data_IF_791487496702
#
_entry.id   IF_791487496702
#
_cell.length_a   1.000
_cell.length_b   1.000
_cell.length_c   1.000
_cell.angle_alpha   90.00
_cell.angle_beta   90.00
_cell.angle_gamma   90.00
#
_symmetry.space_group_name_H-M   'P 1'
#
loop_
_entity.id
_entity.type
_entity.pdbx_description
1 polymer ?
#
# COMPACT_ATOMS: atom_id res chain seq x y z
N UNK A 1 -29.54 51.27 14.39
CA UNK A 1 -29.26 50.92 12.78
C UNK A 1 -28.26 50.04 13.30
N UNK A 2 -28.99 48.36 12.77
CA UNK A 2 -28.03 47.24 12.91
C UNK A 2 -28.03 47.32 11.47
N UNK A 3 -26.37 47.01 11.33
CA UNK A 3 -26.17 46.16 9.69
C UNK A 3 -25.64 45.14 9.65
N UNK A 4 -26.08 44.29 8.89
CA UNK A 4 -26.27 43.01 8.64
C UNK A 4 -25.13 42.81 8.09
N UNK A 5 -24.44 41.95 8.52
CA UNK A 5 -23.34 41.48 8.28
C UNK A 5 -23.56 39.81 7.86
N UNK A 6 -23.73 39.89 6.44
CA UNK A 6 -23.82 38.54 6.22
C UNK A 6 -22.76 37.67 6.04
N UNK A 7 -22.74 36.34 7.25
CA UNK A 7 -21.22 36.02 6.27
C UNK A 7 -21.80 34.67 5.49
N UNK A 8 -20.99 35.11 4.12
CA UNK A 8 -21.23 34.08 2.91
C UNK A 8 -20.18 32.94 3.49
N UNK A 9 -20.91 31.97 3.84
CA UNK A 9 -20.47 30.60 3.92
C UNK A 9 -20.15 30.14 2.84
N UNK A 10 -18.50 30.27 2.46
CA UNK A 10 -18.17 29.16 1.41
C UNK A 10 -18.78 27.98 2.13
N UNK A 11 -19.24 27.03 1.12
CA UNK A 11 -19.52 26.00 0.78
C UNK A 11 -18.28 25.72 -0.01
N UNK A 12 -17.15 24.99 0.83
CA UNK A 12 -16.03 24.73 -0.12
C UNK A 12 -16.87 23.20 -0.84
N UNK A 13 -17.58 22.86 -1.88
CA UNK A 13 -18.00 21.84 -2.36
C UNK A 13 -16.54 21.04 -2.32
N UNK A 14 -16.63 19.61 -2.07
CA UNK A 14 -15.78 18.57 -2.18
C UNK A 14 -15.86 18.09 -3.47
N UNK A 15 -14.94 18.34 -4.16
CA UNK A 15 -14.94 17.81 -5.72
C UNK A 15 -15.53 16.59 -6.06
N UNK A 16 -16.51 16.37 -6.43
CA UNK A 16 -17.17 14.83 -6.60
C UNK A 16 -15.76 13.90 -7.10
N UNK A 17 -15.24 13.02 -6.36
CA UNK A 17 -13.95 11.87 -7.04
C UNK A 17 -14.69 11.07 -7.80
N UNK A 18 -14.12 10.78 -9.27
CA UNK A 18 -14.58 10.25 -10.82
C UNK A 18 -14.65 8.54 -10.06
N UNK A 19 -15.65 8.12 -10.31
CA UNK A 19 -15.86 6.73 -9.80
C UNK A 19 -14.29 6.07 -10.50
N UNK A 20 -13.64 6.33 -11.08
CA UNK A 20 -12.39 5.67 -11.86
C UNK A 20 -11.40 6.67 -10.71
N UNK A 21 -11.38 7.48 -10.19
CA UNK A 21 -10.39 7.85 -9.51
C UNK A 21 -10.26 6.96 -8.03
N UNK A 22 -11.78 6.82 -7.29
CA UNK A 22 -11.87 5.90 -6.45
C UNK A 22 -11.24 4.23 -6.63
N UNK A 23 -11.68 3.74 -7.77
CA UNK A 23 -11.00 2.46 -8.03
C UNK A 23 -9.62 2.40 -8.14
N UNK A 24 -8.82 3.41 -8.12
CA UNK A 24 -7.45 3.75 -8.34
C UNK A 24 -6.65 3.69 -7.02
N UNK A 25 -7.67 4.32 -6.43
CA UNK A 25 -7.28 4.71 -4.87
C UNK A 25 -7.43 3.54 -4.44
N UNK A 26 -8.38 2.75 -4.29
CA UNK A 26 -8.75 1.11 -3.47
C UNK A 26 -7.50 0.59 -4.19
N UNK A 27 -7.55 0.36 -5.33
CA UNK A 27 -6.23 -0.57 -5.79
C UNK A 27 -5.28 -0.45 -5.39
N UNK A 28 -4.51 1.07 -5.27
CA UNK A 28 -3.44 1.65 -4.49
C UNK A 28 -3.15 1.19 -3.26
N UNK A 29 -4.68 0.94 -2.90
CA UNK A 29 -4.07 0.74 -0.86
C UNK A 29 -3.89 -0.53 -1.15
N UNK A 30 -4.76 -1.83 -2.07
CA UNK A 30 -4.84 -2.93 -1.75
C UNK A 30 -3.11 -3.22 -2.62
N UNK A 31 -2.17 -2.62 -3.18
CA UNK A 31 -1.28 -3.02 -3.71
C UNK A 31 0.02 -2.77 -2.38
N UNK A 32 -0.33 -2.02 -1.79
CA UNK A 32 0.26 -1.44 -0.58
C UNK A 32 0.34 -2.37 0.95
N UNK A 33 -1.11 -2.41 1.10
CA UNK A 33 -1.27 -4.03 1.66
C UNK A 33 -0.74 -5.15 1.29
N UNK A 34 -0.56 -5.70 0.02
CA UNK A 34 -0.22 -6.63 -0.40
C UNK A 34 1.69 -6.96 -0.31
N UNK A 35 2.36 -5.73 -0.59
CA UNK A 35 3.55 -5.33 -0.60
C UNK A 35 4.16 -5.37 1.13
N UNK A 36 3.26 -4.94 1.75
CA UNK A 36 3.63 -4.60 2.87
C UNK A 36 3.30 -6.57 3.74
N UNK A 37 2.40 -7.07 3.29
CA UNK A 37 1.83 -7.93 3.59
C UNK A 37 3.42 -8.81 3.39
N UNK A 38 3.79 -8.69 2.38
CA UNK A 38 5.13 -9.87 1.81
C UNK A 38 6.14 -9.10 2.50
N UNK A 39 6.19 -7.92 2.79
CA UNK A 39 7.62 -7.51 3.42
C UNK A 39 7.58 -8.19 4.85
N UNK A 40 6.31 -7.77 5.72
CA UNK A 40 6.35 -8.49 7.11
C UNK A 40 6.62 -9.93 7.04
N UNK A 41 6.20 -10.76 5.86
CA UNK A 41 6.45 -12.12 5.63
C UNK A 41 7.55 -12.86 5.25
N UNK A 42 8.41 -11.95 4.48
CA UNK A 42 9.94 -12.13 4.37
C UNK A 42 10.27 -11.66 5.50
N UNK A 43 10.69 -10.94 6.67
CA UNK A 43 11.19 -10.82 7.66
C UNK A 43 10.91 -11.93 8.80
N UNK A 44 9.78 -11.98 9.27
CA UNK A 44 9.09 -13.52 9.44
C UNK A 44 9.64 -14.92 9.06
N UNK A 45 9.45 -15.18 7.73
CA UNK A 45 9.95 -15.94 7.15
C UNK A 45 11.57 -16.46 7.09
N UNK A 46 12.23 -14.94 6.93
CA UNK A 46 13.62 -15.34 7.43
C UNK A 46 14.33 -15.57 8.40
N UNK A 47 13.70 -14.61 9.75
CA UNK A 47 13.97 -14.81 11.48
C UNK A 47 13.46 -16.26 11.93
N UNK A 48 12.33 -16.48 11.10
CA UNK A 48 11.69 -17.57 12.09
C UNK A 48 12.18 -19.25 11.25
N UNK A 49 12.48 -18.92 9.49
CA UNK A 49 12.75 -20.15 8.89
C UNK A 49 14.80 -20.79 9.06
N UNK A 50 15.11 -19.28 9.51
CA UNK A 50 16.68 -19.49 9.50
C UNK A 50 17.25 -20.71 10.37
N UNK A 51 16.58 -21.28 11.30
CA UNK A 51 16.82 -22.44 12.59
C UNK A 51 15.64 -23.34 12.80
N UNK A 52 14.09 -22.97 12.32
CA UNK A 52 13.15 -23.93 12.53
C UNK A 52 12.22 -23.54 11.67
N UNK A 53 10.95 -24.29 10.78
CA UNK A 53 9.95 -23.99 10.36
C UNK A 53 9.22 -23.09 10.72
N UNK A 54 8.45 -22.19 9.79
CA UNK A 54 6.98 -20.97 10.77
C UNK A 54 6.47 -21.75 11.15
N UNK A 55 6.23 -22.19 12.29
CA UNK A 55 4.73 -22.53 13.56
C UNK A 55 4.28 -21.63 13.46
N UNK A 56 3.11 -21.62 13.22
CA UNK A 56 1.95 -20.38 13.12
C UNK A 56 0.48 -20.95 13.81
N UNK A 57 0.43 -20.62 15.11
CA UNK A 57 -1.08 -21.24 15.93
C UNK A 57 -0.55 -23.03 15.65
N UNK A 58 0.42 -23.52 16.59
CA UNK A 58 0.46 -24.99 16.24
C UNK A 58 0.34 -25.77 15.18
N UNK A 59 0.84 -25.26 13.91
CA UNK A 59 0.57 -25.57 12.55
C UNK A 59 2.07 -24.90 12.04
N UNK A 60 2.47 -25.86 11.07
CA UNK A 60 3.96 -26.19 10.00
C UNK A 60 3.11 -26.15 8.83
N UNK A 61 4.08 -24.93 8.22
CA UNK A 61 3.67 -25.21 6.57
C UNK A 61 5.03 -25.55 5.93
N UNK A 62 5.42 -26.63 5.13
CA UNK A 62 6.25 -26.68 4.06
C UNK A 62 6.28 -26.61 2.93
N UNK A 63 7.12 -26.62 2.03
CA UNK A 63 6.65 -26.38 0.57
C UNK A 63 7.36 -28.20 0.02
N UNK A 64 6.25 -29.15 -0.74
CA UNK A 64 6.55 -30.17 -0.86
C UNK A 64 7.85 -30.14 -2.06
N UNK A 65 8.56 -30.71 -1.90
CA UNK A 65 9.95 -31.08 -3.00
C UNK A 65 9.68 -32.08 -4.31
N UNK A 66 9.30 -32.90 -3.85
CA UNK A 66 9.18 -34.59 -4.46
C UNK A 66 7.89 -34.75 -4.64
N UNK A 67 7.35 -35.83 -5.99
CA UNK A 67 6.40 -36.20 -6.45
C UNK A 67 5.92 -37.58 -6.02
N UNK A 68 6.67 -37.86 -4.30
CA UNK A 68 6.42 -39.23 -4.08
C UNK A 68 4.89 -39.17 -2.99
N UNK A 69 4.54 -38.34 -3.03
CA UNK A 69 3.01 -38.42 -2.55
C UNK A 69 2.27 -38.02 -3.66
N UNK A 70 2.35 -37.76 -4.82
CA UNK A 70 1.62 -37.56 -5.95
C UNK A 70 0.81 -39.11 -6.50
N UNK A 71 -0.54 -38.55 -7.16
CA UNK A 71 -1.15 -39.10 -7.85
C UNK A 71 -0.53 -40.29 -8.96
N UNK A 72 -0.98 -41.47 -8.18
CA UNK A 72 -0.77 -42.83 -9.06
C UNK A 72 -1.43 -44.40 -9.26
N UNK A 73 -1.11 -44.75 -10.37
CA UNK A 73 -1.75 -46.03 -10.39
C UNK A 73 -2.15 -47.20 -8.95
N UNK A 74 -0.97 -46.41 -7.88
CA UNK A 74 -0.94 -47.28 -6.75
C UNK A 74 -1.56 -46.37 -5.61
N UNK A 75 -1.78 -45.44 -5.86
CA UNK A 75 -2.75 -44.78 -4.56
C UNK A 75 -3.40 -44.05 -5.27
N UNK A 76 -4.55 -44.57 -6.11
CA UNK A 76 -5.60 -43.89 -6.69
C UNK A 76 -7.05 -43.95 -6.20
N UNK A 77 -7.38 -44.83 -5.14
CA UNK A 77 -7.84 -44.63 -4.12
C UNK A 77 -7.88 -44.46 -2.95
N UNK A 78 -6.72 -43.54 -2.82
CA UNK A 78 -6.58 -43.32 -1.65
C UNK A 78 -7.04 -41.37 -1.54
N UNK A 79 -7.64 -40.73 -0.71
CA UNK A 79 -8.16 -39.43 -0.73
C UNK A 79 -7.40 -38.55 -0.96
N UNK A 80 -5.61 -38.63 -0.92
CA UNK A 80 -5.07 -37.78 -0.42
C UNK A 80 -3.66 -37.87 -1.63
N UNK A 81 -3.63 -37.05 -2.29
CA UNK A 81 -2.62 -36.73 -3.13
C UNK A 81 -1.92 -35.29 -2.82
N UNK A 82 -0.68 -35.52 -2.77
CA UNK A 82 0.18 -34.34 -2.86
C UNK A 82 1.11 -33.84 -3.83
N UNK A 83 1.59 -33.07 -4.74
CA UNK A 83 2.32 -32.98 -5.44
C UNK A 83 3.55 -32.03 -5.24
N UNK A 84 4.71 -32.43 -6.03
CA UNK A 84 5.66 -31.22 -5.96
C UNK A 84 5.11 -30.01 -6.01
N UNK A 85 5.46 -29.26 -5.45
CA UNK A 85 5.38 -27.78 -5.35
C UNK A 85 4.36 -26.95 -4.62
N UNK A 86 3.40 -28.63 -3.94
CA UNK A 86 2.20 -27.88 -2.94
C UNK A 86 2.76 -27.52 -1.81
N UNK A 87 2.40 -26.74 -1.15
CA UNK A 87 2.02 -26.29 0.53
C UNK A 87 1.40 -27.35 1.40
N UNK A 88 1.89 -28.23 2.17
CA UNK A 88 1.30 -28.84 3.23
C UNK A 88 1.27 -27.80 4.30
N UNK A 89 0.14 -28.76 5.19
CA UNK A 89 0.00 -27.51 6.98
C UNK A 89 -0.12 -29.04 7.26
N UNK A 90 0.61 -28.99 8.56
CA UNK A 90 0.97 -29.96 9.28
C UNK A 90 1.19 -29.79 10.90
N UNK A 91 -0.07 -30.30 11.32
CA UNK A 91 -0.24 -30.15 12.81
C UNK A 91 0.94 -30.22 13.38
N UNK A 92 1.71 -29.55 14.14
CA UNK A 92 2.51 -30.24 15.41
C UNK A 92 2.05 -31.09 16.36
N UNK A 93 2.62 -32.81 16.80
CA UNK A 93 1.80 -33.26 17.66
C UNK A 93 2.89 -32.42 18.53
N UNK A 94 1.81 -32.73 19.82
CA UNK A 94 3.05 -33.08 21.24
C UNK A 94 3.38 -34.22 21.60
N UNK A 95 4.06 -34.19 22.66
CA UNK A 95 5.18 -35.51 23.02
C UNK A 95 4.13 -36.34 23.03
N UNK A 96 3.30 -36.56 23.35
CA UNK A 96 2.33 -37.97 24.10
C UNK A 96 1.60 -38.49 22.70
N UNK A 97 1.66 -37.24 21.40
CA UNK A 97 0.88 -37.62 19.95
C UNK A 97 1.63 -38.72 19.00
N UNK A 98 3.06 -37.88 19.71
CA UNK A 98 3.97 -38.45 18.79
C UNK A 98 4.27 -40.24 18.80
N UNK A 99 3.77 -40.37 19.96
CA UNK A 99 4.03 -42.08 20.43
C UNK A 99 2.65 -42.64 19.82
N UNK A 100 1.91 -41.87 19.82
CA UNK A 100 0.35 -42.45 19.57
C UNK A 100 -0.22 -42.75 18.19
N UNK A 101 0.56 -42.63 16.92
CA UNK A 101 0.56 -42.11 15.62
C UNK A 101 0.07 -43.83 15.08
N UNK A 102 -0.88 -43.64 14.24
CA UNK A 102 -1.19 -44.64 13.78
C UNK A 102 -1.03 -45.30 12.45
N UNK A 103 -0.70 -46.19 11.70
CA UNK A 103 -0.82 -46.72 10.17
C UNK A 103 -2.09 -45.96 8.80
N UNK A 104 -1.30 -45.50 8.18
CA UNK A 104 -2.60 -44.84 7.17
C UNK A 104 -2.20 -43.21 7.76
N UNK A 105 -1.84 -42.30 8.62
CA UNK A 105 -1.76 -41.15 8.97
C UNK A 105 -0.22 -40.98 8.09
N UNK A 106 -0.29 -39.45 7.85
CA UNK A 106 0.40 -39.19 6.97
C UNK A 106 1.45 -37.99 7.96
N UNK A 107 2.79 -38.17 8.07
CA UNK A 107 3.42 -37.59 8.81
C UNK A 107 4.74 -36.72 7.95
N UNK A 108 5.12 -35.79 8.53
CA UNK A 108 6.47 -35.08 8.03
C UNK A 108 7.25 -35.27 8.71
N UNK A 109 8.85 -35.34 8.70
CA UNK A 109 9.61 -36.32 9.57
C UNK A 109 10.73 -35.66 9.44
N UNK A 110 11.96 -35.56 10.29
CA UNK A 110 13.74 -35.48 9.92
C UNK A 110 13.58 -36.59 8.88
N UNK A 111 14.48 -36.85 7.72
CA UNK A 111 14.78 -37.76 7.24
C UNK A 111 16.47 -38.47 7.94
N UNK A 112 16.24 -39.58 7.75
CA UNK A 112 17.30 -40.07 8.08
C UNK A 112 17.97 -40.97 7.23
N UNK A 113 17.30 -41.39 5.94
CA UNK A 113 18.22 -41.69 4.85
C UNK A 113 18.93 -41.11 3.97
N UNK A 114 19.89 -41.78 3.12
CA UNK A 114 21.45 -41.13 2.80
C UNK A 114 21.26 -40.48 1.73
N UNK A 115 19.89 -40.38 1.16
CA UNK A 115 19.42 -39.38 -0.29
C UNK A 115 18.88 -38.03 0.39
N UNK A 116 18.17 -37.96 1.90
CA UNK A 116 17.85 -36.98 1.75
C UNK A 116 17.72 -36.51 3.69
N UNK A 117 19.19 -36.57 4.48
CA UNK A 117 19.25 -36.65 5.48
C UNK A 117 19.35 -35.42 5.92
N UNK A 118 18.54 -35.48 7.13
CA UNK A 118 18.55 -34.32 7.56
C UNK A 118 16.98 -33.24 7.38
N UNK A 119 16.63 -33.09 5.98
CA UNK A 119 15.36 -32.65 5.47
C UNK A 119 13.91 -33.59 5.82
N UNK A 120 13.07 -32.39 5.59
CA UNK A 120 11.80 -32.65 5.95
C UNK A 120 11.24 -33.28 4.95
N UNK A 121 10.31 -34.59 4.99
CA UNK A 121 10.05 -35.72 4.26
C UNK A 121 8.71 -35.91 4.50
N UNK A 122 7.68 -35.93 3.64
CA UNK A 122 6.62 -36.56 4.08
C UNK A 122 5.93 -37.41 3.46
N UNK A 123 5.55 -38.62 4.25
CA UNK A 123 5.41 -39.60 3.92
C UNK A 123 4.09 -40.16 5.15
N UNK A 124 3.32 -41.59 4.57
CA UNK A 124 2.33 -42.31 4.51
C UNK A 124 3.02 -43.43 5.36
N UNK A 125 2.50 -43.16 7.47
CA UNK A 125 2.83 -44.82 8.07
C UNK A 125 2.46 -45.87 7.59
N UNK A 126 3.05 -46.59 7.58
CA UNK A 126 2.90 -47.97 6.34
C UNK A 126 2.95 -49.20 7.61
N UNK A 127 3.45 -49.06 8.92
CA UNK A 127 3.70 -49.75 9.68
C UNK A 127 3.87 -49.45 10.96
N UNK A 128 3.52 -49.13 12.52
CA UNK A 128 4.12 -49.21 13.59
C UNK A 128 4.99 -50.05 13.92
N UNK A 129 6.26 -49.90 14.26
CA UNK A 129 7.39 -50.65 15.12
C UNK A 129 7.42 -50.64 16.29
N UNK A 130 7.40 -52.04 17.01
CA UNK A 130 7.56 -52.54 18.36
C UNK A 130 8.68 -53.06 18.51
N UNK A 131 9.38 -52.91 20.00
CA UNK A 131 10.51 -53.92 20.37
C UNK A 131 9.95 -55.07 21.23
N UNK A 132 10.73 -56.06 21.69
CA UNK A 132 10.34 -57.39 21.94
C UNK A 132 9.30 -57.07 23.24
N UNK A 133 9.63 -56.17 24.00
CA UNK A 133 9.15 -55.39 25.31
C UNK A 133 7.91 -55.09 24.89
N UNK A 134 7.26 -54.69 23.66
CA UNK A 134 6.38 -54.10 23.44
C UNK A 134 6.11 -52.84 23.28
N UNK A 135 7.84 -52.13 23.20
CA UNK A 135 7.74 -50.50 23.49
C UNK A 135 7.55 -49.75 21.71
N UNK A 136 7.46 -48.64 21.66
CA UNK A 136 7.28 -48.34 20.48
C UNK A 136 8.40 -47.91 19.89
N UNK A 137 9.14 -48.35 18.96
CA UNK A 137 10.35 -48.19 17.83
C UNK A 137 10.25 -46.99 17.49
N UNK A 138 9.18 -46.62 16.32
CA UNK A 138 9.63 -45.67 15.48
C UNK A 138 7.78 -46.03 14.29
N UNK A 139 8.32 -45.96 13.77
CA UNK A 139 7.38 -45.70 12.21
C UNK A 139 7.86 -45.94 11.22
N UNK A 140 7.85 -47.00 10.26
CA UNK A 140 8.01 -47.15 8.85
C UNK A 140 7.17 -46.79 7.91
N UNK A 141 7.60 -45.70 7.11
CA UNK A 141 7.19 -44.81 6.41
C UNK A 141 6.94 -45.25 4.91
N UNK A 142 6.08 -44.52 3.83
CA UNK A 142 6.64 -44.78 2.54
C UNK A 142 5.57 -44.07 1.62
N UNK A 143 6.00 -43.52 0.60
CA UNK A 143 5.70 -42.91 -0.34
C UNK A 143 4.46 -43.22 -1.32
N UNK A 144 3.71 -43.14 -1.20
CA UNK A 144 1.97 -43.31 -1.76
C UNK A 144 2.46 -43.90 -3.41
N UNK A 145 2.96 -42.79 -3.98
CA UNK A 145 3.01 -42.72 -5.15
C UNK A 145 3.95 -44.15 -6.11
N UNK A 146 5.08 -44.68 -5.10
CA UNK A 146 5.91 -45.38 -5.97
C UNK A 146 5.36 -46.93 -5.27
N UNK A 147 5.09 -46.93 -3.62
CA UNK A 147 4.84 -47.88 -2.76
C UNK A 147 5.89 -48.43 -2.17
N UNK A 148 7.14 -47.61 -2.36
CA UNK A 148 8.63 -48.32 -1.71
C UNK A 148 8.40 -47.43 -0.67
N UNK A 149 8.91 -48.81 0.30
CA UNK A 149 8.87 -48.66 1.83
C UNK A 149 10.13 -47.20 2.30
N UNK A 150 10.14 -46.31 3.34
CA UNK A 150 11.57 -46.00 4.01
C UNK A 150 12.28 -46.88 4.42
N UNK A 151 13.75 -46.84 3.81
CA UNK A 151 14.87 -47.83 4.63
C UNK A 151 15.04 -47.95 6.16
N UNK A 152 14.68 -46.51 6.86
CA UNK A 152 15.24 -46.21 7.91
C UNK A 152 14.03 -45.65 8.85
N UNK A 153 13.62 -46.25 9.96
CA UNK A 153 12.36 -46.42 10.50
C UNK A 153 12.36 -44.96 11.26
N UNK A 154 11.07 -43.90 11.55
CA UNK A 154 11.38 -42.48 12.06
C UNK A 154 10.88 -42.87 13.31
N UNK A 155 11.88 -42.48 14.11
CA UNK A 155 11.68 -42.37 15.40
C UNK A 155 10.66 -41.62 16.26
N UNK A 156 9.95 -41.52 17.00
CA UNK A 156 8.64 -40.35 17.12
C UNK A 156 9.31 -39.20 17.63
N UNK A 157 10.51 -39.70 18.18
CA UNK A 157 11.11 -37.61 18.40
C UNK A 157 11.58 -36.30 16.91
N UNK A 158 11.67 -37.36 15.96
CA UNK A 158 11.79 -36.85 14.61
C UNK A 158 10.58 -36.68 14.22
N UNK A 159 9.42 -36.88 14.46
CA UNK A 159 7.70 -36.67 13.88
C UNK A 159 7.94 -34.62 13.75
N UNK A 160 8.18 -34.46 12.72
CA UNK A 160 7.57 -32.98 13.04
C UNK A 160 6.09 -32.36 12.96
N UNK A 161 5.37 -33.59 12.16
CA UNK A 161 4.15 -32.63 11.84
C UNK A 161 3.08 -33.84 11.89
N UNK A 162 1.92 -33.84 11.75
CA UNK A 162 0.35 -34.54 11.11
C UNK A 162 0.19 -33.54 10.09
N UNK A 163 -0.50 -34.86 9.11
CA UNK A 163 -0.84 -34.16 7.71
C UNK A 163 -2.16 -33.59 8.43
N UNK A 164 -2.75 -32.32 7.65
CA UNK A 164 -4.22 -31.58 8.32
C UNK A 164 -4.64 -31.13 7.04
N UNK A 165 -3.63 -30.71 5.63
CA UNK A 165 -4.30 -30.29 4.58
C UNK A 165 -3.23 -29.80 3.63
N UNK A 166 -3.58 -29.73 2.23
CA UNK A 166 -2.58 -29.53 1.41
C UNK A 166 -3.39 -28.24 0.37
N UNK A 167 -2.03 -26.93 -0.02
CA UNK A 167 -2.56 -25.91 -0.43
C UNK A 167 -2.18 -26.15 -1.90
N UNK A 168 -2.86 -26.60 -2.99
CA UNK A 168 -2.41 -26.82 -4.59
C UNK A 168 -1.24 -25.65 -4.90
N UNK A 169 -0.54 -25.41 -5.72
CA UNK A 169 0.12 -24.87 -6.57
C UNK A 169 1.34 -23.49 -5.06
N UNK A 170 0.64 -23.39 -4.29
CA UNK A 170 0.56 -22.34 -3.81
C UNK A 170 2.32 -22.79 -3.12
N UNK A 171 2.68 -23.32 -2.85
CA UNK A 171 4.07 -23.77 -2.69
C UNK A 171 5.33 -23.34 -4.22
N UNK A 172 4.51 -23.36 -5.23
CA UNK A 172 5.81 -22.66 -6.42
C UNK A 172 5.19 -21.14 -6.51
N UNK A 173 4.56 -20.77 -5.94
CA UNK A 173 4.42 -19.14 -5.87
C UNK A 173 5.68 -18.80 -4.73
N UNK A 174 5.57 -19.28 -3.02
CA UNK A 174 6.12 -19.10 -2.21
C UNK A 174 7.72 -19.60 -2.68
N UNK A 175 7.86 -20.47 -3.72
CA UNK A 175 9.62 -20.99 -4.13
C UNK A 175 10.13 -20.00 -4.97
N UNK A 176 9.02 -19.93 -5.75
CA UNK A 176 8.97 -18.00 -7.36
C UNK A 176 9.77 -17.28 -6.53
N UNK A 177 9.27 -17.00 -4.91
CA UNK A 177 9.13 -15.53 -4.38
C UNK A 177 10.65 -15.75 -4.05
N UNK A 178 10.90 -16.88 -3.26
CA UNK A 178 12.62 -17.03 -2.83
C UNK A 178 13.93 -16.60 -4.09
N UNK A 179 13.42 -16.84 -4.76
CA UNK A 179 14.45 -16.92 -6.09
C UNK A 179 14.51 -14.96 -6.08
N UNK A 180 16.09 -15.14 -6.76
CA UNK A 180 16.05 -13.50 -7.30
C UNK A 180 14.83 -12.82 -8.33
N UNK A 181 15.09 -13.80 -9.34
CA UNK A 181 13.69 -12.98 -10.17
C UNK A 181 12.48 -12.82 -9.54
N UNK A 182 12.31 -13.82 -9.34
CA UNK A 182 10.65 -13.88 -8.26
C UNK A 182 10.66 -12.39 -7.55
N UNK A 183 11.34 -12.28 -6.44
CA UNK A 183 11.71 -10.66 -5.14
C UNK A 183 12.06 -9.61 -6.67
N UNK A 184 12.20 -9.80 -7.64
CA UNK A 184 12.16 -8.53 -8.52
C UNK A 184 11.26 -8.29 -8.92
N UNK A 185 10.28 -9.43 -9.43
CA UNK A 185 8.97 -9.62 -10.20
C UNK A 185 7.88 -8.98 -9.36
N UNK A 186 8.10 -9.67 -8.08
CA UNK A 186 6.54 -9.37 -7.16
C UNK A 186 6.84 -8.94 -6.15
N UNK A 187 7.98 -7.79 -5.93
CA UNK A 187 7.86 -6.89 -4.76
C UNK A 187 8.57 -5.59 -5.81
N UNK A 188 9.99 -5.73 -6.13
CA UNK A 188 10.53 -4.72 -6.85
C UNK A 188 9.41 -3.91 -7.84
N UNK A 189 9.14 -4.27 -9.07
CA UNK A 189 8.42 -3.29 -9.96
C UNK A 189 7.20 -3.03 -9.49
N UNK A 190 6.35 -3.67 -8.88
CA UNK A 190 4.93 -2.96 -8.44
C UNK A 190 5.44 -2.13 -7.64
N UNK A 191 6.25 -2.00 -6.36
CA UNK A 191 7.02 -0.88 -5.82
C UNK A 191 7.25 0.21 -6.81
N UNK A 192 8.11 0.44 -7.73
CA UNK A 192 8.80 1.09 -8.70
C UNK A 192 7.43 1.63 -9.07
N UNK A 193 6.42 1.07 -9.58
CA UNK A 193 5.24 1.64 -9.93
C UNK A 193 4.60 1.93 -9.54
N UNK A 194 4.14 1.56 -8.26
CA UNK A 194 3.68 3.02 -7.19
C UNK A 194 4.41 4.30 -7.00
N UNK A 195 5.41 4.29 -6.73
CA UNK A 195 6.21 5.36 -6.29
C UNK A 195 6.20 6.31 -8.15
N UNK A 196 6.38 5.94 -9.06
CA UNK A 196 6.14 6.31 -9.98
C UNK A 196 5.39 6.64 -10.44
N UNK A 197 3.79 6.06 -10.05
CA UNK A 197 2.23 6.59 -9.79
C UNK A 197 1.89 7.90 -9.23
N UNK A 198 2.92 7.73 -7.58
CA UNK A 198 2.33 9.08 -6.29
C UNK A 198 3.30 10.16 -7.32
N UNK A 199 4.07 9.95 -7.83
CA UNK A 199 5.01 11.00 -8.57
C UNK A 199 4.88 11.73 -9.31
N UNK A 200 3.96 11.23 -10.31
CA UNK A 200 3.21 11.40 -11.39
C UNK A 200 2.11 12.62 -10.98
N UNK A 201 1.15 11.91 -9.76
CA UNK A 201 0.24 12.79 -8.85
C UNK A 201 0.73 14.23 -7.57
N UNK A 202 1.46 13.52 -7.22
CA UNK A 202 2.41 15.17 -6.80
C UNK A 202 2.76 15.75 -7.61
N UNK A 203 3.36 15.52 -8.60
CA UNK A 203 4.03 16.81 -10.05
C UNK A 203 1.91 17.41 -10.32
N UNK A 204 1.14 16.70 -10.84
CA UNK A 204 -0.24 17.15 -11.43
C UNK A 204 -0.81 17.79 -10.08
N UNK A 205 -0.76 17.58 -8.87
CA UNK A 205 -0.97 18.25 -7.55
C UNK A 205 -0.34 19.69 -7.84
N UNK A 206 0.98 19.88 -7.72
CA UNK A 206 1.82 20.60 -7.60
C UNK A 206 1.79 21.98 -9.25
N UNK A 207 1.30 21.45 -10.19
CA UNK A 207 1.00 22.01 -10.99
C UNK A 207 -0.35 22.67 -11.11
N UNK A 208 -1.39 22.17 -10.27
CA UNK A 208 -2.43 22.75 -9.93
C UNK A 208 -2.66 23.73 -8.67
N UNK A 209 -1.91 23.56 -7.57
CA UNK A 209 -1.31 24.78 -6.71
C UNK A 209 -0.78 26.14 -7.43
N UNK A 210 0.52 25.46 -8.61
CA UNK A 210 1.07 26.55 -8.98
C UNK A 210 0.33 27.68 -10.00
N UNK A 211 -1.09 27.03 -10.37
CA UNK A 211 -1.66 27.58 -11.43
C UNK A 211 -3.28 28.45 -11.06
N UNK A 212 -2.98 28.06 -9.28
CA UNK A 212 -3.98 28.73 -8.74
C UNK A 212 -3.58 30.00 -7.99
N UNK A 213 -2.33 29.65 -7.60
CA UNK A 213 -1.50 31.08 -7.17
C UNK A 213 -0.92 32.09 -8.17
N UNK A 214 -0.79 31.51 -9.70
CA UNK A 214 -0.87 32.25 -10.49
C UNK A 214 -1.85 32.85 -11.16
N UNK A 215 -3.13 32.23 -11.30
CA UNK A 215 -4.35 33.08 -11.50
C UNK A 215 -4.75 34.39 -10.05
N UNK A 216 -4.69 33.63 -8.89
CA UNK A 216 -4.63 34.79 -7.58
C UNK A 216 -3.99 35.90 -8.04
N UNK A 217 -2.53 35.89 -8.13
CA UNK A 217 -1.62 36.97 -8.14
C UNK A 217 -2.15 37.80 -9.49
N UNK A 218 -3.01 37.28 -10.54
CA UNK A 218 -3.14 38.21 -11.62
C UNK A 218 -4.25 38.63 -11.48
N UNK A 219 -5.21 38.15 -10.66
CA UNK A 219 -6.24 38.64 -10.35
C UNK A 219 -6.04 40.09 -9.41
N UNK A 220 -4.96 39.61 -8.55
CA UNK A 220 -4.59 40.99 -7.43
C UNK A 220 -4.19 42.41 -8.87
N UNK A 221 -3.16 41.63 -9.97
CA UNK A 221 -2.69 42.59 -10.54
C UNK A 221 -3.64 43.46 -11.35
N UNK A 222 -4.76 42.56 -11.96
CA UNK A 222 -5.64 43.85 -12.65
C UNK A 222 -6.37 44.42 -11.83
N UNK A 223 -6.64 44.06 -10.28
CA UNK A 223 -7.41 45.16 -10.00
C UNK A 223 -6.58 46.42 -9.04
N UNK A 224 -5.16 46.17 -9.14
CA UNK A 224 -4.01 47.18 -8.62
C UNK A 224 -3.79 48.47 -10.44
N UNK A 225 -4.26 47.29 -11.60
CA UNK A 225 -4.32 48.40 -12.64
C UNK A 225 -5.57 49.16 -13.22
N UNK A 226 -6.98 48.79 -12.39
CA UNK A 226 -8.29 49.09 -12.12
C UNK A 226 -8.13 50.51 -11.83
N UNK A 227 -7.88 50.77 -10.21
CA UNK A 227 -7.26 51.28 -9.27
C UNK A 227 -6.70 52.22 -9.66
N UNK A 228 -5.23 52.18 -10.34
CA UNK A 228 -4.50 52.97 -10.94
C UNK A 228 -5.32 53.84 -11.85
N UNK A 229 -6.07 52.96 -13.11
CA UNK A 229 -6.58 53.81 -14.02
C UNK A 229 -7.95 54.68 -13.53
N UNK A 230 -8.44 54.18 -12.30
CA UNK A 230 -9.54 55.19 -11.74
C UNK A 230 -9.19 56.50 -10.74
N UNK A 231 -8.04 56.11 -10.52
CA UNK A 231 -6.80 57.45 -9.86
C UNK A 231 -6.66 58.28 -10.64
N UNK A 232 -6.11 57.96 -11.98
CA UNK A 232 -5.86 58.75 -12.93
C UNK A 232 -7.07 59.69 -13.44
N UNK A 233 -7.48 59.23 -13.54
CA UNK A 233 -9.20 59.44 -13.99
C UNK A 233 -9.25 60.70 -13.19
N UNK A 234 -9.48 60.25 -11.40
CA UNK A 234 -9.71 61.43 -10.53
C UNK A 234 -8.95 62.64 -10.59
N UNK A 235 -7.75 62.06 -10.87
CA UNK A 235 -6.26 63.24 -11.15
C UNK A 235 -6.86 64.24 -12.05
N UNK A 236 -6.99 64.34 -13.04
CA UNK A 236 -7.66 64.63 -14.43
C UNK A 236 -8.79 65.25 -14.09
N UNK A 237 -9.78 64.80 -13.56
CA UNK A 237 -11.15 65.21 -12.75
C UNK A 237 -10.85 66.67 -11.99
N UNK A 238 -9.90 66.39 -11.16
CA UNK A 238 -9.07 67.60 -9.79
C UNK A 238 -8.33 68.64 -11.00
N UNK A 239 -7.42 68.01 -11.85
CA UNK A 239 -6.97 69.02 -12.52
C UNK A 239 -7.52 69.98 -13.26
N UNK A 240 -8.74 69.84 -14.35
CA UNK A 240 -9.79 70.36 -14.76
C UNK A 240 -10.79 71.01 -13.68
N UNK A 241 -11.38 70.74 -12.87
CA UNK A 241 -12.03 71.63 -12.39
C UNK A 241 -11.44 72.63 -11.35
N UNK A 242 -9.71 72.63 -10.77
CA UNK A 242 -9.00 73.15 -10.80
C UNK A 242 -8.61 74.44 -11.79
N UNK A 243 -8.62 74.13 -12.98
CA UNK A 243 -8.17 75.01 -13.87
C UNK A 243 -9.55 75.84 -14.15
N UNK A 244 -10.70 75.35 -14.01
CA UNK A 244 -12.03 76.27 -13.81
C UNK A 244 -12.69 77.38 -12.70
N UNK A 245 -11.81 76.73 -11.87
CA UNK A 245 -11.95 77.36 -10.82
C UNK A 245 -11.13 78.57 -10.68
N UNK A 246 -9.82 78.62 -11.46
CA UNK A 246 -8.61 79.48 -11.35
C UNK A 246 -8.97 80.12 -12.69
N UNK A 247 -9.84 79.97 -13.87
CA UNK A 247 -10.87 80.63 -14.32
C UNK A 247 -11.83 81.99 -13.84
N UNK A 248 -12.10 80.99 -13.37
CA UNK A 248 -13.46 82.03 -12.71
C UNK A 248 -12.92 83.11 -11.51
N UNK A 249 -11.92 82.61 -10.72
CA UNK A 249 -11.14 83.63 -10.17
C UNK A 249 -10.83 84.70 -10.99
N UNK A 250 -10.18 84.39 -12.22
CA UNK A 250 -9.59 85.49 -13.15
C UNK A 250 -10.68 86.43 -13.29
N UNK A 251 -11.90 85.48 -14.01
CA UNK A 251 -12.87 86.67 -14.42
C UNK A 251 -14.07 87.70 -13.57
N UNK A 252 -13.41 87.24 -12.30
CA UNK A 252 -13.97 87.86 -11.04
C UNK A 252 -12.99 88.88 -11.13
N UNK A 253 -11.69 89.06 -11.34
CA UNK A 253 -10.81 90.12 -11.12
C UNK A 253 -10.65 91.18 -11.72
N UNK A 254 -11.53 91.16 -13.16
CA UNK A 254 -11.68 91.68 -14.19
C UNK A 254 -13.11 93.14 -14.08
N UNK A 255 -13.79 92.87 -12.71
CA UNK A 255 -14.90 93.73 -13.08
C UNK A 255 -14.45 94.85 -12.27
N UNK A 256 -14.71 96.56 -13.48
CA UNK A 256 -14.14 98.02 -13.26
C UNK A 256 -14.55 98.15 -11.74
N UNK A 257 -13.32 98.83 -11.42
CA UNK A 257 -13.39 99.93 -9.99
C UNK A 257 -14.56 100.84 -10.15
N UNK A 258 -15.56 101.62 -9.88
CA UNK A 258 -16.49 102.70 -9.60
C UNK A 258 -15.37 103.66 -9.75
N UNK A 259 -15.06 104.74 -10.27
CA UNK A 259 -14.88 105.65 -10.53
C UNK A 259 -15.44 106.92 -9.30
N UNK A 260 -14.99 107.28 -8.63
CA UNK A 260 -14.84 108.56 -7.09
C UNK A 260 -14.93 109.98 -7.87
N UNK A 261 -15.84 110.52 -8.31
CA UNK A 261 -15.76 111.70 -8.74
C UNK A 261 -15.25 112.66 -7.07
N UNK A 262 -14.27 113.38 -7.60
CA UNK A 262 -13.87 114.60 -7.07
C UNK A 262 -15.09 115.64 -6.83
N UNK A 263 -15.59 116.23 -5.45
CA UNK A 263 -16.41 116.91 -5.31
C UNK A 263 -15.35 118.38 -4.61
N UNK A 264 -14.29 119.86 -5.07
CA UNK A 264 -14.26 120.23 -4.45
C UNK A 264 -14.91 121.09 -3.66
N UNK A 265 -14.97 121.94 -2.70
CA UNK A 265 -14.87 122.94 -2.28
C UNK A 265 -15.03 123.16 -0.19
N UNK A 266 -13.77 124.11 -0.80
CA UNK A 266 -13.79 125.42 0.10
C UNK A 266 -14.59 125.41 1.19
N UNK A 267 -13.63 126.50 1.51
CA UNK A 267 -13.32 127.94 2.74
C UNK A 267 -13.87 127.29 4.17
N UNK A 268 -13.39 127.30 5.30
CA UNK A 268 -12.69 128.94 5.95
C UNK A 268 -11.95 128.40 6.67
#
# INVERSE_FOLDING_TARGET
>A
MEENVKAVSEETSKPKKSPLSIVVTVLTWIVVAFAVFVMIFTIVSMNVVGKNEAEIFGHRFYIVKTDSMSLSENNKDMDVHINAGDMIITKIPTDAERYKLKEGQIITFISKNEDTYGEPVTHMIKQVEYDEDGKLIGYTTFGTKTGETDKVVVEPDYVLGTYVATIPVLGHFFAFLKTTPGYIVCILIPFLLLIGYQGVNCIRLFRRYKKEQMAEIQAERDQIEEERKASAEMLKELQALKEQLAAQQAAKTEEPKPETEENENSES
#
